data_IF_828996646595
#
_entry.id   IF_828996646595
#
_cell.length_a   1.000
_cell.length_b   1.000
_cell.length_c   1.000
_cell.angle_alpha   90.00
_cell.angle_beta   90.00
_cell.angle_gamma   90.00
#
_symmetry.space_group_name_H-M   'P 1'
#
loop_
_entity.id
_entity.type
_entity.pdbx_description
1 polymer ?
#
# COMPACT_ATOMS: atom_id res chain seq x y z
N UNK A 1 7.65 -13.01 -1.56
CA UNK A 1 8.24 -11.85 -1.49
C UNK A 1 7.84 -10.62 -2.01
N UNK A 2 7.42 -9.67 -1.47
CA UNK A 2 6.60 -8.70 -1.87
C UNK A 2 6.99 -7.15 -2.44
N UNK A 3 8.21 -7.45 -3.74
CA UNK A 3 9.18 -6.81 -4.39
C UNK A 3 8.35 -6.80 -5.56
N UNK A 4 8.48 -5.67 -6.04
CA UNK A 4 8.50 -5.69 -8.14
C UNK A 4 9.16 -6.58 -8.57
N UNK A 5 8.96 -7.90 -8.92
CA UNK A 5 9.24 -8.81 -9.93
C UNK A 5 8.77 -8.99 -11.29
N UNK A 6 9.39 -9.22 -12.45
CA UNK A 6 8.91 -10.18 -13.19
C UNK A 6 8.88 -11.37 -13.19
N UNK A 7 7.75 -11.93 -13.42
CA UNK A 7 7.50 -13.32 -13.48
C UNK A 7 6.77 -14.40 -14.28
N UNK A 8 8.08 -15.15 -15.44
CA UNK A 8 6.98 -15.99 -16.29
C UNK A 8 6.27 -16.96 -15.62
N UNK A 9 6.85 -17.31 -14.28
CA UNK A 9 6.22 -18.63 -14.29
C UNK A 9 5.95 -18.79 -12.24
N UNK A 10 5.35 -19.51 -11.85
CA UNK A 10 4.58 -19.23 -10.54
C UNK A 10 5.65 -19.55 -9.35
N UNK A 11 6.91 -20.26 -9.84
CA UNK A 11 8.11 -20.51 -9.24
C UNK A 11 9.30 -19.37 -9.43
N UNK A 12 9.36 -18.82 -10.19
CA UNK A 12 10.61 -18.14 -10.40
C UNK A 12 9.73 -16.50 -10.18
N UNK A 13 10.79 -15.52 -9.85
CA UNK A 13 10.77 -14.00 -9.69
C UNK A 13 11.81 -13.36 -10.22
N UNK A 14 12.04 -12.70 -11.29
CA UNK A 14 13.72 -11.74 -11.22
C UNK A 14 13.04 -10.59 -10.66
N UNK A 15 13.82 -10.26 -9.52
CA UNK A 15 13.70 -9.09 -8.99
C UNK A 15 14.07 -7.69 -9.95
N UNK A 16 13.13 -6.84 -10.22
CA UNK A 16 13.20 -5.43 -11.12
C UNK A 16 14.17 -4.85 -10.59
N UNK A 17 13.74 -4.35 -8.97
CA UNK A 17 14.24 -3.28 -8.19
C UNK A 17 13.75 -3.60 -6.72
N UNK A 18 14.42 -3.03 -5.92
CA UNK A 18 14.63 -2.84 -4.28
C UNK A 18 14.01 -1.45 -4.36
N UNK A 19 12.77 -1.58 -2.86
CA UNK A 19 11.67 -0.77 -2.89
C UNK A 19 11.66 -0.71 -0.94
N UNK A 20 10.91 0.02 -0.25
CA UNK A 20 10.86 0.06 0.92
C UNK A 20 12.44 0.21 1.81
N UNK A 21 13.72 0.71 1.31
CA UNK A 21 14.72 0.88 1.88
C UNK A 21 15.28 0.64 1.58
N UNK A 22 15.10 -0.89 1.46
CA UNK A 22 16.19 -1.87 0.74
C UNK A 22 17.47 -2.05 -0.52
N UNK A 23 18.48 -2.36 -0.05
CA UNK A 23 19.33 -2.19 -1.16
C UNK A 23 20.50 -3.34 -1.26
N UNK A 24 20.11 -4.69 -1.34
CA UNK A 24 21.15 -5.72 -1.49
C UNK A 24 21.20 -6.08 -2.56
N UNK A 25 23.19 -5.83 -2.73
CA UNK A 25 23.61 -5.85 -3.75
C UNK A 25 23.60 -7.02 -4.31
N UNK A 26 23.93 -7.10 -6.02
CA UNK A 26 23.43 -8.64 -6.70
C UNK A 26 22.40 -9.46 -6.29
N UNK A 27 21.51 -8.91 -6.08
CA UNK A 27 20.07 -9.43 -6.06
C UNK A 27 19.02 -9.10 -7.21
N UNK A 28 18.98 -7.53 -7.39
CA UNK A 28 18.31 -7.16 -8.57
C UNK A 28 18.69 -7.69 -10.05
N UNK A 29 17.96 -7.72 -11.03
CA UNK A 29 18.21 -8.76 -12.28
C UNK A 29 18.03 -10.21 -12.01
N UNK A 30 18.18 -11.04 -10.51
CA UNK A 30 18.07 -12.08 -10.50
C UNK A 30 17.19 -12.67 -10.34
N UNK A 31 16.75 -14.03 -10.47
CA UNK A 31 15.82 -14.72 -10.50
C UNK A 31 16.23 -15.31 -8.25
N UNK A 32 15.01 -14.40 -7.34
CA UNK A 32 15.51 -14.99 -5.82
C UNK A 32 14.85 -16.01 -5.79
N UNK A 33 13.89 -16.69 -6.74
CA UNK A 33 13.56 -18.15 -6.12
C UNK A 33 15.13 -18.85 -6.46
N UNK A 34 15.52 -18.98 -7.42
CA UNK A 34 16.25 -19.71 -7.47
C UNK A 34 17.71 -19.25 -6.38
N UNK A 35 18.08 -18.20 -6.33
CA UNK A 35 18.65 -17.90 -5.12
C UNK A 35 18.50 -18.59 -3.97
N UNK A 36 17.43 -18.53 -3.22
CA UNK A 36 16.61 -19.14 -2.29
C UNK A 36 16.40 -20.97 -2.57
N UNK A 37 16.45 -21.38 -3.72
CA UNK A 37 16.32 -22.82 -3.96
C UNK A 37 18.06 -23.12 -3.65
N UNK A 38 19.00 -22.33 -4.25
CA UNK A 38 20.72 -22.79 -3.74
C UNK A 38 21.10 -22.80 -2.32
N UNK A 39 20.15 -21.97 -2.00
CA UNK A 39 20.05 -21.92 -0.80
C UNK A 39 19.89 -22.83 0.58
N UNK A 40 18.15 -23.52 -0.11
CA UNK A 40 17.91 -24.66 0.33
C UNK A 40 18.70 -25.78 0.57
N UNK A 41 19.55 -26.20 -1.00
CA UNK A 41 20.20 -27.06 -1.10
C UNK A 41 21.15 -27.14 -0.12
N UNK A 42 22.03 -26.00 -0.07
CA UNK A 42 23.55 -25.99 0.21
C UNK A 42 23.51 -26.06 1.62
N UNK A 43 22.21 -26.11 2.39
CA UNK A 43 21.71 -26.58 3.59
C UNK A 43 21.17 -27.57 4.41
N UNK A 44 20.66 -28.22 2.48
CA UNK A 44 20.22 -29.84 3.04
C UNK A 44 18.52 -29.62 3.76
N UNK A 45 17.98 -28.42 3.04
CA UNK A 45 16.96 -28.41 3.84
C UNK A 45 15.68 -29.02 2.92
N UNK A 46 15.06 -30.10 3.42
CA UNK A 46 14.10 -31.12 2.89
C UNK A 46 12.59 -30.09 2.38
N UNK A 47 12.84 -29.10 1.71
CA UNK A 47 11.55 -27.80 1.23
C UNK A 47 12.42 -27.68 -0.09
N UNK A 48 10.71 -27.63 -1.01
CA UNK A 48 10.48 -27.54 -2.42
C UNK A 48 9.94 -26.24 -2.65
N UNK A 49 10.17 -24.66 -3.34
CA UNK A 49 9.55 -23.82 -3.33
C UNK A 49 8.63 -24.53 -4.41
N UNK A 50 7.57 -24.30 -4.45
CA UNK A 50 6.15 -24.46 -5.48
C UNK A 50 5.81 -22.63 -5.61
N UNK A 51 5.86 -22.18 -5.45
CA UNK A 51 5.08 -20.62 -5.32
C UNK A 51 6.10 -19.64 -4.92
N UNK A 52 5.87 -18.51 -5.89
CA UNK A 52 7.02 -17.18 -5.69
C UNK A 52 5.72 -16.34 -5.77
N UNK A 53 5.21 -15.83 -4.52
CA UNK A 53 4.14 -14.95 -4.68
C UNK A 53 4.11 -13.53 -3.59
N UNK A 54 3.56 -12.65 -4.38
CA UNK A 54 2.96 -10.97 -3.76
C UNK A 54 2.45 -11.30 -2.58
N UNK A 55 2.43 -10.72 -1.76
CA UNK A 55 1.87 -10.28 -0.16
C UNK A 55 0.44 -10.19 -0.62
N UNK A 56 0.46 -9.59 -1.58
CA UNK A 56 -0.97 -8.18 -1.84
C UNK A 56 -1.71 -9.68 -2.77
N UNK A 57 -1.50 -10.53 -3.86
CA UNK A 57 -1.89 -11.59 -4.80
C UNK A 57 -2.22 -12.67 -3.29
N UNK A 58 -1.53 -12.79 -2.16
CA UNK A 58 -1.76 -13.89 -0.92
C UNK A 58 -3.01 -13.65 -0.38
N UNK A 59 -3.15 -12.08 -0.47
CA UNK A 59 -4.03 -11.40 0.92
C UNK A 59 -5.41 -11.84 -0.11
N UNK A 60 -5.20 -11.43 -1.37
CA UNK A 60 -6.31 -12.01 -2.41
C UNK A 60 -7.53 -13.29 -1.90
N UNK A 61 -6.45 -14.24 -2.22
CA UNK A 61 -6.73 -15.62 -2.39
C UNK A 61 -6.74 -15.95 -0.81
N UNK A 62 -6.34 -15.65 -0.10
CA UNK A 62 -6.81 -16.08 1.51
C UNK A 62 -8.21 -15.17 2.03
N UNK A 63 -8.52 -13.68 1.41
CA UNK A 63 -9.52 -13.35 1.87
C UNK A 63 -10.71 -13.87 0.83
N UNK A 64 -10.52 -14.58 -0.44
CA UNK A 64 -11.43 -15.14 -1.34
C UNK A 64 -11.79 -16.59 -0.60
N UNK A 65 -10.96 -17.21 -0.27
CA UNK A 65 -11.14 -18.72 0.54
C UNK A 65 -12.38 -18.25 1.94
N UNK A 66 -11.63 -17.39 2.52
CA UNK A 66 -12.92 -17.00 3.89
C UNK A 66 -14.23 -16.00 2.92
N UNK A 67 -14.08 -15.37 2.62
CA UNK A 67 -15.40 -14.76 2.19
C UNK A 67 -15.31 -14.62 0.35
N UNK A 68 -15.98 -15.92 -0.20
CA UNK A 68 -16.26 -15.77 -1.25
C UNK A 68 -16.54 -14.47 -2.31
N UNK A 69 -16.85 -13.69 -1.48
CA UNK A 69 -17.40 -12.31 -2.43
C UNK A 69 -16.40 -11.47 -2.58
N UNK A 70 -14.99 -11.73 -2.07
CA UNK A 70 -13.69 -10.90 -1.93
C UNK A 70 -13.15 -10.70 -3.43
N UNK A 71 -13.17 -9.64 -4.19
CA UNK A 71 -13.23 -9.88 -5.48
C UNK A 71 -11.65 -9.32 -5.88
N UNK A 72 -10.70 -8.39 -4.95
CA UNK A 72 -10.02 -7.00 -4.58
C UNK A 72 -9.63 -7.10 -3.61
N UNK A 73 -7.96 -7.28 -3.68
CA UNK A 73 -7.12 -7.62 -2.06
C UNK A 73 -6.60 -5.71 -2.10
N UNK A 74 -6.27 -5.25 -1.26
CA UNK A 74 -4.97 -3.93 -1.11
C UNK A 74 -4.23 -4.06 0.18
N UNK A 75 -3.33 -3.79 0.15
CA UNK A 75 -2.14 -3.21 0.83
C UNK A 75 -2.31 -1.74 1.25
N UNK A 76 -2.62 -1.11 2.59
CA UNK A 76 -2.43 0.08 2.76
C UNK A 76 -1.56 0.33 4.21
N UNK A 77 -0.42 0.38 3.76
CA UNK A 77 0.69 0.23 5.10
C UNK A 77 2.21 1.34 5.08
N UNK A 78 3.18 0.69 5.27
CA UNK A 78 4.59 1.45 4.97
C UNK A 78 4.63 1.57 3.23
N UNK A 79 4.12 0.74 2.51
CA UNK A 79 3.70 1.10 0.88
C UNK A 79 2.34 0.96 0.71
N UNK A 80 1.71 0.78 -0.66
CA UNK A 80 0.48 0.32 -1.19
C UNK A 80 0.79 -0.31 -2.19
N UNK A 81 -0.27 -1.40 -2.46
CA UNK A 81 -1.01 -2.15 -3.73
C UNK A 81 -2.22 -2.77 -3.65
N UNK A 82 -2.21 -3.23 -4.92
CA UNK A 82 -3.60 -4.11 -4.98
C UNK A 82 -3.62 -5.26 -6.04
N UNK A 83 -4.40 -6.51 -5.58
CA UNK A 83 -4.24 -7.53 -6.39
C UNK A 83 -5.79 -7.76 -6.85
N UNK A 84 -5.94 -8.13 -7.83
CA UNK A 84 -7.59 -8.43 -8.42
C UNK A 84 -7.65 -10.24 -9.11
N UNK A 85 -8.84 -10.72 -9.42
CA UNK A 85 -9.02 -11.69 -10.52
C UNK A 85 -9.33 -11.42 -11.78
N UNK A 86 -8.37 -11.71 -13.19
CA UNK A 86 -8.48 -10.90 -14.16
C UNK A 86 -9.22 -12.13 -15.22
N UNK A 87 -9.44 -11.91 -16.30
CA UNK A 87 -9.92 -13.03 -17.05
C UNK A 87 -8.89 -13.10 -18.22
N UNK A 88 -8.13 -13.64 -18.50
CA UNK A 88 -6.62 -14.53 -19.40
C UNK A 88 -7.29 -13.58 -20.77
N UNK A 89 -7.85 -13.68 -21.35
CA UNK A 89 -8.35 -13.18 -22.81
C UNK A 89 -8.41 -11.59 -22.78
N UNK A 90 -8.23 -10.96 -21.43
CA UNK A 90 -8.13 -9.29 -21.53
C UNK A 90 -6.81 -8.75 -20.90
N UNK A 91 -5.51 -10.14 -21.43
CA UNK A 91 -4.16 -9.89 -20.92
C UNK A 91 -3.60 -10.52 -22.23
N UNK A 92 -3.67 -9.30 -23.15
CA UNK A 92 -2.96 -9.65 -24.53
C UNK A 92 -1.21 -10.00 -24.36
N UNK A 93 -0.28 -9.28 -23.28
CA UNK A 93 0.98 -9.36 -22.84
C UNK A 93 1.36 -10.71 -22.49
N UNK A 94 0.13 -11.85 -22.25
CA UNK A 94 0.48 -13.09 -22.04
C UNK A 94 -0.14 -14.45 -23.55
N UNK A 95 -0.82 -13.38 -23.95
CA UNK A 95 -1.23 -14.49 -25.39
C UNK A 95 -0.46 -15.50 -25.75
N UNK A 96 1.02 -15.25 -25.53
CA UNK A 96 1.83 -16.65 -26.04
C UNK A 96 1.70 -17.38 -25.24
N UNK A 97 1.56 -17.37 -24.20
CA UNK A 97 1.73 -18.64 -23.28
C UNK A 97 0.48 -19.99 -23.15
N UNK A 98 -0.36 -19.56 -24.58
CA UNK A 98 -1.60 -19.92 -24.67
C UNK A 98 -2.30 -20.87 -23.21
N UNK A 99 -2.91 -20.01 -22.53
CA UNK A 99 -3.69 -20.07 -21.19
C UNK A 99 -5.07 -20.24 -21.55
N UNK A 100 -5.87 -20.73 -21.70
CA UNK A 100 -7.43 -20.49 -21.94
C UNK A 100 -8.14 -19.27 -21.85
N UNK A 101 -8.20 -18.48 -22.80
CA UNK A 101 -9.05 -17.09 -22.57
C UNK A 101 -9.97 -16.82 -21.40
N UNK A 102 -10.99 -17.96 -21.20
CA UNK A 102 -11.48 -17.50 -20.33
C UNK A 102 -11.36 -17.96 -18.77
N UNK A 103 -10.19 -18.48 -18.64
CA UNK A 103 -9.85 -18.84 -17.10
C UNK A 103 -8.94 -17.62 -16.55
N UNK A 104 -9.16 -17.43 -15.22
CA UNK A 104 -8.99 -16.75 -14.53
C UNK A 104 -7.44 -16.12 -14.09
N UNK A 105 -6.91 -15.36 -13.84
CA UNK A 105 -5.66 -15.01 -13.31
C UNK A 105 -5.31 -13.92 -12.40
N UNK A 106 -4.79 -13.98 -11.37
CA UNK A 106 -4.24 -13.41 -10.67
C UNK A 106 -3.78 -12.27 -10.95
N UNK A 107 -4.17 -10.58 -10.79
CA UNK A 107 -2.90 -9.81 -11.06
C UNK A 107 -2.46 -8.78 -10.05
N UNK A 108 -1.05 -8.69 -9.90
CA UNK A 108 -0.62 -8.36 -9.42
C UNK A 108 -0.67 -6.67 -9.93
N UNK A 109 -1.08 -5.52 -9.18
CA UNK A 109 -1.14 -3.91 -10.03
C UNK A 109 0.34 -3.34 -9.89
N UNK A 110 0.90 -3.89 -8.93
CA UNK A 110 2.11 -2.27 -8.53
C UNK A 110 1.48 -1.40 -8.64
N UNK A 111 0.69 -0.65 -8.24
CA UNK A 111 -0.03 0.77 -8.43
C UNK A 111 0.44 1.71 -7.99
N UNK A 112 1.28 1.19 -7.05
CA UNK A 112 1.80 2.19 -6.40
C UNK A 112 2.78 3.16 -7.22
N UNK A 113 3.04 2.78 -8.64
CA UNK A 113 3.69 3.65 -9.46
C UNK A 113 2.62 4.63 -10.52
N UNK A 114 1.38 4.07 -10.52
CA UNK A 114 0.41 5.00 -10.85
C UNK A 114 0.43 6.57 -11.20
N UNK A 115 0.76 6.75 -12.65
CA UNK A 115 1.22 8.38 -12.85
C UNK A 115 2.18 8.89 -12.51
N UNK A 116 3.30 8.24 -12.40
CA UNK A 116 4.65 8.34 -11.95
C UNK A 116 5.59 9.37 -13.17
N UNK A 117 5.33 9.06 -14.48
CA UNK A 117 5.84 9.64 -15.59
C UNK A 117 5.01 10.75 -15.92
N UNK A 118 3.79 11.03 -16.06
CA UNK A 118 3.54 12.09 -16.57
C UNK A 118 2.71 13.12 -15.81
N UNK A 119 2.69 12.78 -14.31
CA UNK A 119 2.09 13.58 -13.26
C UNK A 119 0.85 14.87 -13.71
N UNK A 120 -0.17 13.64 -14.33
CA UNK A 120 -1.12 14.23 -15.35
C UNK A 120 -2.40 14.40 -14.00
N UNK A 121 -2.77 13.37 -13.14
CA UNK A 121 -3.83 13.08 -12.74
C UNK A 121 -3.74 13.06 -11.31
N UNK A 122 -2.54 13.13 -10.56
CA UNK A 122 -2.82 13.27 -9.09
C UNK A 122 -2.25 14.45 -8.37
N UNK A 123 -2.78 14.94 -7.73
CA UNK A 123 -3.02 16.15 -6.99
C UNK A 123 -1.92 16.64 -6.51
N UNK A 124 -0.83 16.69 -6.97
CA UNK A 124 0.51 16.69 -6.14
C UNK A 124 0.61 18.39 -5.44
N UNK A 125 0.52 18.34 -4.43
CA UNK A 125 1.21 19.88 -3.72
C UNK A 125 2.97 19.84 -3.55
N UNK A 126 3.00 20.91 -3.36
CA UNK A 126 4.65 21.52 -3.89
C UNK A 126 5.45 20.47 -2.38
N UNK A 127 4.67 19.73 -1.68
CA UNK A 127 5.60 19.18 -0.40
C UNK A 127 5.36 17.62 -1.09
N UNK A 128 4.37 16.93 -1.59
CA UNK A 128 4.70 15.87 -2.50
C UNK A 128 5.68 15.68 -3.21
N UNK A 129 5.94 17.32 -4.15
CA UNK A 129 7.41 17.54 -4.91
C UNK A 129 8.43 17.46 -4.28
N UNK A 130 8.45 18.28 -3.21
CA UNK A 130 9.34 17.81 -2.39
C UNK A 130 9.93 16.36 -2.05
N UNK A 131 9.10 15.78 -1.27
CA UNK A 131 8.94 14.48 -1.07
C UNK A 131 9.65 13.44 -2.31
N UNK A 132 9.49 13.65 -3.54
CA UNK A 132 9.30 13.07 -4.42
C UNK A 132 11.29 13.43 -4.59
N UNK A 133 11.60 14.38 -5.10
CA UNK A 133 12.39 15.09 -5.57
C UNK A 133 13.90 14.36 -4.34
N UNK A 134 13.45 14.38 -3.26
CA UNK A 134 14.20 14.02 -2.20
C UNK A 134 14.36 12.61 -1.76
N UNK A 135 13.49 11.58 -2.52
CA UNK A 135 13.47 10.29 -2.43
C UNK A 135 14.35 9.23 -2.69
N UNK A 136 14.52 8.35 -2.34
CA UNK A 136 15.70 7.40 -3.33
C UNK A 136 15.41 7.46 -4.66
N UNK A 137 14.50 7.79 -5.26
CA UNK A 137 13.80 7.41 -6.82
C UNK A 137 12.97 8.77 -6.88
N UNK A 138 13.53 9.62 -7.15
CA UNK A 138 12.68 10.74 -7.73
C UNK A 138 11.99 10.33 -9.06
N UNK A 139 10.64 10.80 -9.16
CA UNK A 139 9.76 10.47 -10.58
C UNK A 139 9.09 9.60 -10.24
N UNK A 140 9.31 8.50 -9.04
CA UNK A 140 8.79 6.76 -9.26
C UNK A 140 7.63 6.66 -7.91
N UNK A 141 7.13 6.33 -8.07
CA UNK A 141 5.86 5.51 -6.98
C UNK A 141 5.52 6.45 -6.51
N UNK A 142 4.50 7.76 -7.25
CA UNK A 142 3.56 8.63 -7.45
C UNK A 142 2.92 8.35 -6.37
N UNK A 143 1.65 7.91 -6.67
CA UNK A 143 0.37 7.38 -6.03
C UNK A 143 1.17 7.23 -4.53
N UNK A 144 2.27 5.84 -4.64
CA UNK A 144 2.72 5.10 -3.16
C UNK A 144 2.77 6.76 -2.35
N UNK A 145 3.78 7.56 -2.84
CA UNK A 145 4.08 8.84 -1.61
C UNK A 145 2.79 9.15 -1.45
N UNK A 146 2.27 10.10 -2.06
CA UNK A 146 0.71 10.55 -1.61
C UNK A 146 -0.01 9.60 -0.71
N UNK A 147 -0.41 8.50 -0.79
CA UNK A 147 -1.11 7.25 0.14
C UNK A 147 -0.66 6.73 1.53
N UNK A 148 0.84 6.31 1.07
CA UNK A 148 1.23 5.21 2.43
C UNK A 148 1.50 6.08 3.30
N UNK A 149 1.94 4.93 4.46
CA UNK A 149 1.99 5.90 5.96
C UNK A 149 3.61 5.82 5.76
N UNK A 150 4.70 5.77 5.03
CA UNK A 150 5.68 6.23 4.99
C UNK A 150 5.98 7.28 4.84
N UNK A 151 4.56 8.09 4.36
CA UNK A 151 5.08 9.46 3.76
C UNK A 151 3.99 10.72 4.75
N UNK A 152 2.36 10.12 4.93
CA UNK A 152 1.99 10.87 5.18
C UNK A 152 2.33 11.59 6.93
N UNK A 153 3.20 11.47 7.67
CA UNK A 153 4.37 11.95 8.58
C UNK A 153 4.77 13.04 8.02
N UNK A 154 5.60 12.70 7.02
CA UNK A 154 6.30 13.63 6.57
C UNK A 154 5.99 14.75 5.12
N UNK A 155 4.71 14.73 5.14
CA UNK A 155 4.20 15.54 4.44
C UNK A 155 3.51 16.79 5.50
N UNK A 156 2.92 16.43 6.68
CA UNK A 156 2.59 17.03 7.95
C UNK A 156 3.70 17.73 8.37
N UNK A 157 4.99 17.58 8.36
CA UNK A 157 6.05 17.74 8.88
C UNK A 157 7.09 18.91 7.92
N UNK A 158 6.70 18.97 6.75
CA UNK A 158 7.38 19.82 5.82
C UNK A 158 5.84 20.66 5.73
N UNK A 159 4.94 20.71 6.23
CA UNK A 159 4.06 21.93 6.44
C UNK A 159 4.37 22.32 7.75
N UNK A 160 4.50 21.84 8.57
CA UNK A 160 5.13 22.55 9.92
C UNK A 160 6.61 23.29 9.70
N UNK A 161 7.49 22.80 8.82
CA UNK A 161 8.73 23.71 8.38
C UNK A 161 8.26 24.87 7.89
N UNK A 162 7.64 24.86 6.84
CA UNK A 162 7.70 26.43 6.16
C UNK A 162 6.57 27.00 7.12
N UNK A 163 5.58 26.99 8.19
CA UNK A 163 5.12 27.82 8.91
C UNK A 163 5.93 28.27 10.04
N UNK A 164 6.95 27.35 10.40
CA UNK A 164 8.11 28.08 11.14
C UNK A 164 9.13 28.83 10.49
N UNK A 165 9.59 28.74 9.82
CA UNK A 165 10.20 29.40 8.53
C UNK A 165 9.62 30.66 8.42
N UNK A 166 7.70 30.94 8.40
CA UNK A 166 7.05 31.73 8.53
C UNK A 166 6.34 32.56 9.66
N UNK A 167 7.59 32.08 10.28
CA UNK A 167 6.86 32.43 11.95
C UNK A 167 5.70 32.48 12.37
N UNK A 168 4.92 31.52 11.48
CA UNK A 168 3.65 31.40 12.71
C UNK A 168 3.05 30.76 13.62
N UNK A 169 4.30 29.39 13.32
CA UNK A 169 4.24 28.50 15.06
C UNK A 169 5.55 28.34 15.62
N UNK A 170 5.86 28.01 16.57
CA UNK A 170 7.12 27.94 18.10
C UNK A 170 7.89 29.06 17.74
N UNK A 171 6.98 29.90 18.08
CA UNK A 171 7.79 31.66 17.91
C UNK A 171 8.94 31.44 19.05
N UNK A 172 10.08 31.73 18.83
CA UNK A 172 11.00 32.10 19.79
C UNK A 172 11.76 30.52 20.57
N UNK A 173 11.05 29.17 19.99
CA UNK A 173 11.44 28.08 20.38
C UNK A 173 12.55 27.45 19.08
N UNK A 174 13.44 26.47 19.70
CA UNK A 174 14.35 25.75 19.04
C UNK A 174 13.72 24.70 18.24
N UNK A 175 13.62 24.77 16.70
CA UNK A 175 12.71 23.97 16.00
C UNK A 175 13.95 22.85 15.31
N UNK A 176 14.98 22.34 15.60
CA UNK A 176 16.28 21.57 14.63
C UNK A 176 15.92 20.17 14.61
N UNK A 177 14.94 19.60 16.06
CA UNK A 177 14.63 18.39 15.92
C UNK A 177 13.34 18.12 14.65
N UNK A 178 12.29 18.88 14.17
CA UNK A 178 11.54 18.85 13.51
C UNK A 178 11.71 18.76 12.37
N UNK A 179 13.08 19.79 12.32
CA UNK A 179 13.53 19.97 10.48
C UNK A 179 14.47 18.86 9.81
N UNK A 180 14.72 17.56 11.00
CA UNK A 180 15.42 16.53 9.99
C UNK A 180 14.26 15.72 9.49
N UNK A 181 14.43 15.35 8.40
CA UNK A 181 13.59 14.67 7.28
C UNK A 181 12.76 13.38 7.80
N UNK A 182 12.12 13.46 7.74
CA UNK A 182 11.91 11.50 8.31
C UNK A 182 11.25 11.42 9.63
N UNK A 183 11.66 12.47 10.48
CA UNK A 183 11.46 12.68 11.97
C UNK A 183 10.07 12.44 12.03
N UNK A 184 9.05 12.50 11.60
CA UNK A 184 7.75 13.04 11.93
C UNK A 184 6.92 11.45 11.44
N UNK A 185 6.76 10.77 12.28
CA UNK A 185 6.35 9.67 11.80
C UNK A 185 4.33 9.57 12.04
N UNK A 186 3.83 8.87 10.93
CA UNK A 186 2.44 8.62 10.61
C UNK A 186 1.82 8.01 11.73
N UNK A 187 2.89 7.31 13.06
CA UNK A 187 1.59 7.20 14.39
C UNK A 187 1.32 8.56 14.83
N UNK A 188 1.84 9.35 14.62
CA UNK A 188 2.06 10.95 15.22
C UNK A 188 0.68 11.46 14.83
N UNK A 189 0.64 11.37 13.35
CA UNK A 189 -0.82 11.58 12.97
C UNK A 189 -1.88 11.27 13.33
N UNK A 190 -1.79 9.47 13.75
CA UNK A 190 -2.67 8.46 14.40
C UNK A 190 -3.49 9.18 15.94
N UNK A 191 -2.26 9.28 16.56
CA UNK A 191 -2.44 9.85 18.30
C UNK A 191 -3.00 11.61 18.18
N UNK A 192 -2.74 12.59 17.16
CA UNK A 192 -3.39 13.44 17.20
C UNK A 192 -5.05 13.13 16.82
N UNK A 193 -5.31 13.00 15.87
CA UNK A 193 -6.61 12.15 15.55
C UNK A 193 -7.34 11.93 16.50
N UNK A 194 -6.92 10.88 17.07
CA UNK A 194 -7.43 9.83 18.35
C UNK A 194 -7.42 11.02 19.54
N UNK A 195 -6.95 11.78 19.77
CA UNK A 195 -6.86 12.55 21.04
C UNK A 195 -8.31 12.94 22.00
N UNK A 196 -8.62 12.32 23.06
CA UNK A 196 -10.22 12.65 23.05
C UNK A 196 -10.25 13.57 23.87
N UNK A 197 -9.42 14.86 24.24
CA UNK A 197 -8.66 15.92 25.36
C UNK A 197 -9.15 17.23 24.86
N UNK A 198 -10.01 17.57 25.48
CA UNK A 198 -9.81 19.30 25.22
C UNK A 198 -8.94 19.98 25.00
N UNK A 199 -8.01 19.88 25.61
CA UNK A 199 -6.34 20.25 25.78
C UNK A 199 -5.43 19.54 24.81
N UNK A 200 -5.96 18.40 24.28
CA UNK A 200 -4.96 17.91 23.09
C UNK A 200 -3.50 17.20 23.50
N UNK A 201 -3.70 16.88 25.04
CA UNK A 201 -2.57 16.15 25.54
C UNK A 201 -1.83 15.56 24.87
N UNK A 202 -2.27 13.97 24.04
CA UNK A 202 -1.23 13.96 22.89
C UNK A 202 -0.45 14.44 22.25
N UNK A 203 -1.05 15.63 22.06
CA UNK A 203 -0.05 16.28 21.06
C UNK A 203 0.94 17.14 21.69
N UNK A 204 0.19 17.58 22.84
CA UNK A 204 1.59 17.99 23.74
C UNK A 204 2.98 17.12 24.09
N UNK A 205 2.56 15.67 24.67
CA UNK A 205 3.08 14.90 24.59
C UNK A 205 4.12 14.46 23.44
N UNK A 206 3.47 14.60 21.96
CA UNK A 206 4.51 14.45 20.79
C UNK A 206 5.70 15.55 20.65
N UNK A 207 5.24 16.95 20.94
CA UNK A 207 5.83 17.91 20.40
C UNK A 207 6.80 17.72 21.45
N UNK A 208 6.83 18.04 23.20
CA UNK A 208 7.36 18.00 24.43
C UNK A 208 8.37 16.89 24.09
N UNK A 209 8.02 15.48 23.94
CA UNK A 209 8.99 14.51 24.19
C UNK A 209 9.51 14.30 23.13
N UNK A 210 9.35 13.99 21.79
CA UNK A 210 10.07 13.57 21.04
C UNK A 210 11.14 15.19 20.47
N UNK A 211 10.32 16.22 20.43
CA UNK A 211 10.62 17.81 19.75
C UNK A 211 11.03 18.44 20.96
N UNK A 212 11.11 18.72 22.06
CA UNK A 212 11.79 19.19 22.68
C UNK A 212 10.61 21.11 22.62
N UNK A 213 9.30 21.01 21.93
CA UNK A 213 8.72 21.71 21.82
C UNK A 213 7.48 21.81 22.64
N UNK A 214 7.24 23.37 22.91
CA UNK A 214 5.58 23.80 23.65
C UNK A 214 4.95 24.21 22.47
N UNK A 215 3.85 24.09 22.57
CA UNK A 215 2.87 24.35 21.76
C UNK A 215 1.89 24.96 22.47
N UNK A 216 0.88 26.05 22.11
CA UNK A 216 -0.23 26.76 22.04
C UNK A 216 -1.59 25.67 22.30
N UNK A 217 -2.21 25.93 22.57
CA UNK A 217 -3.56 25.28 22.05
C UNK A 217 -4.56 25.17 20.65
N UNK A 218 -4.06 26.42 20.21
CA UNK A 218 -4.53 26.88 18.66
C UNK A 218 -3.27 26.46 17.58
N UNK A 219 -1.70 26.12 18.04
CA UNK A 219 -0.95 25.18 17.06
C UNK A 219 -1.98 23.98 17.38
N UNK A 220 -2.15 23.10 18.52
CA UNK A 220 -2.31 21.99 18.65
C UNK A 220 -4.21 21.80 17.82
N UNK A 221 -4.89 22.72 17.85
CA UNK A 221 -6.12 22.26 17.15
C UNK A 221 -5.45 22.16 15.51
N UNK A 222 -5.01 23.30 15.30
CA UNK A 222 -4.34 23.08 13.77
C UNK A 222 -3.57 21.95 13.36
N UNK A 223 -2.71 21.43 14.08
CA UNK A 223 -2.18 19.89 14.32
C UNK A 223 -3.33 19.03 13.56
N UNK A 224 -3.90 18.87 14.59
CA UNK A 224 -5.01 17.95 14.81
C UNK A 224 -6.03 18.10 13.25
N UNK A 225 -6.17 19.17 13.09
CA UNK A 225 -7.02 19.65 11.57
C UNK A 225 -5.80 19.11 10.62
N UNK A 226 -4.93 19.54 10.78
CA UNK A 226 -4.10 19.30 9.59
C UNK A 226 -3.32 17.64 9.32
N UNK A 227 -3.52 16.37 10.69
CA UNK A 227 -3.45 15.16 10.62
C UNK A 227 -4.80 14.81 9.88
N UNK A 228 -5.89 15.60 10.50
CA UNK A 228 -7.18 14.73 9.75
C UNK A 228 -6.68 15.07 7.97
N UNK A 229 -6.73 16.14 7.12
CA UNK A 229 -6.58 16.31 5.76
C UNK A 229 -5.84 15.69 5.56
N UNK A 230 -4.51 15.20 5.91
CA UNK A 230 -3.55 14.08 5.43
C UNK A 230 -4.07 12.87 5.35
N UNK A 231 -4.67 12.51 6.40
CA UNK A 231 -4.82 10.83 6.50
C UNK A 231 -6.43 11.19 5.45
N UNK A 232 -7.46 11.53 5.40
CA UNK A 232 -8.73 12.02 4.58
C UNK A 232 -8.45 12.31 3.00
N UNK A 233 -7.22 12.71 2.80
CA UNK A 233 -6.73 12.82 1.25
C UNK A 233 -6.10 11.61 1.01
N UNK A 234 -5.06 10.77 1.92
CA UNK A 234 -4.59 9.55 1.72
C UNK A 234 -6.06 8.43 1.38
N UNK A 235 -6.73 8.81 2.19
CA UNK A 235 -8.23 7.50 1.96
C UNK A 235 -8.88 7.93 1.21
N UNK A 236 -8.86 8.80 0.45
CA UNK A 236 -9.74 9.19 -0.69
C UNK A 236 -9.41 8.86 -2.07
N UNK A 237 -7.09 9.02 -1.99
CA UNK A 237 -6.84 8.75 -3.47
C UNK A 237 -7.00 7.12 -3.11
N UNK A 238 -6.63 6.51 -2.10
CA UNK A 238 -7.19 4.81 -1.95
C UNK A 238 -8.12 4.05 -2.53
N UNK A 239 -9.15 5.48 -2.09
CA UNK A 239 -10.79 4.61 -3.04
C UNK A 239 -10.92 4.94 -4.31
N UNK A 240 -10.00 6.14 -4.81
CA UNK A 240 -9.69 5.55 -6.57
C UNK A 240 -9.30 4.76 -6.77
N UNK A 241 -8.56 4.25 -6.54
CA UNK A 241 -7.90 3.03 -6.51
C UNK A 241 -8.88 1.53 -7.19
N UNK A 242 -9.31 1.60 -5.54
CA UNK A 242 -10.30 0.63 -5.61
C UNK A 242 -11.75 0.83 -7.03
N UNK A 243 -11.95 1.88 -6.55
CA UNK A 243 -12.83 2.68 -7.34
C UNK A 243 -12.95 1.86 -9.35
N UNK A 244 -11.57 2.57 -9.15
CA UNK A 244 -11.02 1.76 -11.05
C UNK A 244 -11.09 0.63 -11.22
N UNK A 245 -10.47 -0.27 -10.17
CA UNK A 245 -10.56 -2.03 -10.27
C UNK A 245 -12.31 -2.57 -10.66
N UNK A 246 -13.10 -1.57 -9.80
CA UNK A 246 -14.37 -1.92 -9.36
C UNK A 246 -15.12 -1.71 -10.55
N UNK A 247 -14.82 -0.24 -11.32
CA UNK A 247 -15.52 0.04 -12.75
C UNK A 247 -15.16 -0.74 -14.01
N UNK A 248 -13.73 -1.15 -13.85
CA UNK A 248 -12.88 -1.92 -15.04
C UNK A 248 -13.82 -3.19 -14.73
N UNK A 249 -13.81 -4.15 -13.57
CA UNK A 249 -14.03 -5.72 -13.84
C UNK A 249 -16.41 -5.33 -13.82
N UNK A 250 -16.56 -4.20 -13.61
CA UNK A 250 -17.72 -4.18 -13.47
C UNK A 250 -19.13 -4.60 -12.12
N UNK A 251 -18.09 -4.80 -11.05
CA UNK A 251 -18.21 -5.24 -9.92
C UNK A 251 -19.41 -4.42 -9.77
N UNK A 252 -19.79 -2.92 -9.71
CA UNK A 252 -20.32 -1.90 -9.06
C UNK A 252 -21.69 -2.47 -8.94
N UNK A 253 -22.63 -3.44 -9.88
CA UNK A 253 -24.00 -3.39 -9.49
C UNK A 253 -24.51 -4.99 -8.96
N UNK A 254 -23.44 -5.63 -8.76
CA UNK A 254 -23.57 -6.92 -7.96
C UNK A 254 -22.83 -6.56 -6.28
N UNK A 255 -21.75 -5.82 -6.26
CA UNK A 255 -21.39 -5.13 -5.26
C UNK A 255 -19.94 -6.11 -5.46
N UNK A 256 -18.89 -6.22 -4.49
CA UNK A 256 -17.66 -6.84 -4.26
C UNK A 256 -17.50 -6.78 -2.60
N UNK A 257 -16.81 -7.44 -1.72
CA UNK A 257 -16.01 -7.49 -1.13
C UNK A 257 -14.70 -7.40 -1.38
N UNK A 258 -13.86 -6.28 -0.14
CA UNK A 258 -12.72 -5.79 -0.65
C UNK A 258 -11.86 -6.33 0.11
N UNK A 259 -10.53 -7.36 0.61
CA UNK A 259 -9.76 -7.63 1.68
C UNK A 259 -9.04 -6.81 1.97
N UNK A 260 -8.50 -5.63 2.85
CA UNK A 260 -7.81 -4.90 2.67
C UNK A 260 -6.75 -4.59 4.18
N UNK A 261 -5.44 -4.62 4.29
CA UNK A 261 -4.48 -5.23 5.82
C UNK A 261 -3.67 -3.83 5.09
N UNK A 262 -2.58 -3.97 6.21
CA UNK A 262 -1.57 -3.21 6.03
C UNK A 262 -1.75 -1.72 7.48
N UNK A 263 -1.21 -1.43 7.80
CA UNK A 263 -1.16 -0.19 8.73
C UNK A 263 -1.79 0.37 8.85
N UNK A 264 -1.90 1.20 7.98
CA UNK A 264 -2.96 2.52 7.75
C UNK A 264 -4.36 2.12 7.81
N UNK A 265 -4.93 1.24 7.12
CA UNK A 265 -6.07 0.27 7.66
C UNK A 265 -6.69 -0.37 8.80
N UNK A 266 -5.33 -1.02 9.04
CA UNK A 266 -5.64 -1.83 10.70
C UNK A 266 -5.39 -0.55 11.93
N UNK A 267 -4.81 0.35 12.05
CA UNK A 267 -4.64 1.17 12.92
C UNK A 267 -4.71 2.51 12.61
N UNK A 268 -4.88 3.38 11.52
CA UNK A 268 -5.03 4.80 11.69
C UNK A 268 -6.62 5.04 11.45
N UNK A 269 -7.36 6.07 12.58
CA UNK A 269 -8.19 6.62 12.89
C UNK A 269 -9.41 6.60 11.60
N UNK A 270 -10.45 6.06 11.57
CA UNK A 270 -10.86 6.02 10.77
C UNK A 270 -11.16 6.39 9.10
N UNK A 271 -9.63 5.70 8.98
CA UNK A 271 -8.95 5.33 7.79
C UNK A 271 -9.95 4.54 6.69
N UNK A 272 -10.81 3.39 7.39
CA UNK A 272 -12.00 2.36 6.42
C UNK A 272 -12.82 3.41 5.94
N UNK A 273 -13.71 3.67 7.15
CA UNK A 273 -14.96 4.87 6.79
C UNK A 273 -14.58 5.83 6.15
N UNK A 274 -13.29 6.55 5.70
CA UNK A 274 -13.01 7.50 4.77
C UNK A 274 -12.83 7.06 3.15
N UNK A 275 -12.16 5.70 3.23
CA UNK A 275 -12.56 5.01 1.97
C UNK A 275 -13.72 4.66 1.36
N UNK A 276 -14.51 4.11 2.22
CA UNK A 276 -16.13 3.32 2.28
C UNK A 276 -16.99 5.04 1.81
N UNK A 277 -16.63 6.39 2.52
CA UNK A 277 -16.80 7.38 2.11
C UNK A 277 -16.80 7.92 0.85
N UNK A 278 -15.09 7.81 0.45
CA UNK A 278 -14.61 8.19 -0.73
C UNK A 278 -15.54 7.16 -1.74
N UNK A 279 -15.55 5.88 -2.04
CA UNK A 279 -16.57 5.30 -2.88
C UNK A 279 -18.07 5.42 -2.96
N UNK A 280 -18.89 6.34 -2.15
CA UNK A 280 -19.74 6.52 -2.07
C UNK A 280 -20.08 7.89 -2.49
N UNK A 281 -18.96 8.34 -2.42
CA UNK A 281 -18.66 10.11 -2.77
C UNK A 281 -18.60 9.74 -4.98
N UNK A 282 -18.19 8.65 -4.51
CA UNK A 282 -17.65 8.41 -6.29
C UNK A 282 -18.80 7.53 -6.63
N UNK A 283 -19.84 6.42 -6.32
CA UNK A 283 -20.58 5.88 -7.09
C UNK A 283 -21.98 6.08 -6.39
N UNK A 284 -21.53 7.16 -6.05
CA UNK A 284 -23.27 7.43 -5.16
C UNK A 284 -24.15 6.12 -4.14
N UNK A 285 -25.35 5.46 -3.91
CA UNK A 285 -25.67 5.05 -3.47
C UNK A 285 -25.18 3.48 -3.79
N UNK A 286 -24.87 3.55 -4.74
CA UNK A 286 -24.27 1.74 -5.41
C UNK A 286 -22.64 1.67 -4.62
N UNK A 287 -21.70 2.93 -4.47
CA UNK A 287 -21.06 2.90 -3.69
C UNK A 287 -20.77 2.02 -2.54
N UNK A 288 -22.17 1.96 -1.11
CA UNK A 288 -22.46 1.60 -0.35
C UNK A 288 -22.05 -0.10 -0.05
N UNK A 289 -22.09 -0.75 -1.82
CA UNK A 289 -22.21 -2.24 -1.95
C UNK A 289 -20.85 -2.41 -2.23
N UNK A 290 -19.73 -1.77 -2.55
CA UNK A 290 -18.45 -2.01 -2.26
C UNK A 290 -18.33 -2.10 -0.88
N UNK A 291 -17.73 -3.07 -0.04
CA UNK A 291 -17.41 -3.46 1.54
C UNK A 291 -16.05 -3.64 1.49
N UNK A 292 -15.25 -3.05 2.02
CA UNK A 292 -13.88 -3.01 2.80
C UNK A 292 -13.76 -3.73 3.93
N UNK A 293 -13.26 -4.62 4.03
CA UNK A 293 -12.92 -5.60 5.57
C UNK A 293 -11.21 -5.71 5.89
N UNK A 294 -11.00 -6.35 7.32
CA UNK A 294 -9.60 -6.81 7.44
C UNK A 294 -9.54 -8.00 6.46
N UNK A 295 -8.57 -8.28 6.02
CA UNK A 295 -8.18 -9.39 4.77
C UNK A 295 -7.37 -10.39 6.40
N UNK A 296 -7.57 -11.54 5.71
CA UNK A 296 -6.87 -12.58 6.41
C UNK A 296 -5.36 -12.48 5.79
N UNK A 297 -4.45 -13.47 7.07
CA UNK A 297 -2.74 -13.03 6.16
C UNK A 297 -2.66 -13.80 5.03
N UNK A 298 -2.26 -12.72 4.15
CA UNK A 298 -2.17 -12.53 2.90
C UNK A 298 -0.14 -13.53 2.34
N UNK A 299 0.17 -13.22 3.15
CA UNK A 299 1.72 -13.68 3.15
C UNK A 299 2.30 -15.14 3.69
N UNK A 300 1.36 -15.35 4.90
CA UNK A 300 1.15 -16.88 4.84
C UNK A 300 -0.02 -17.34 4.69
N UNK A 301 -0.88 -17.55 5.19
CA UNK A 301 -1.80 -18.07 4.85
C UNK A 301 -2.31 -18.11 3.43
N UNK A 302 -2.42 -17.13 3.00
CA UNK A 302 -2.01 -16.95 1.03
C UNK A 302 -1.87 -17.62 0.37
N UNK A 303 -0.19 -17.40 0.78
CA UNK A 303 1.09 -18.08 0.22
C UNK A 303 1.11 -20.01 0.10
N UNK A 304 0.39 -20.32 1.30
CA UNK A 304 0.06 -21.59 1.45
C UNK A 304 -1.09 -22.32 0.85
N UNK A 305 -2.28 -21.74 0.62
CA UNK A 305 -2.89 -21.62 -0.39
C UNK A 305 -2.92 -21.65 -1.79
N UNK A 306 -1.75 -20.51 -2.09
CA UNK A 306 -1.02 -20.90 -3.57
C UNK A 306 -0.97 -21.68 -4.19
N UNK A 307 0.43 -22.23 -2.81
CA UNK A 307 1.00 -23.19 -3.35
C UNK A 307 0.31 -24.53 -2.98
N UNK A 308 -0.82 -24.71 -2.40
CA UNK A 308 -1.94 -25.85 -2.98
C UNK A 308 -2.75 -25.85 -3.84
N UNK A 309 -2.87 -24.60 -4.30
CA UNK A 309 -4.04 -24.44 -5.48
C UNK A 309 -2.62 -25.09 -6.90
N UNK A 310 -1.69 -24.49 -6.66
CA UNK A 310 -0.44 -24.60 -7.53
C UNK A 310 -0.25 -26.13 -8.21
N UNK A 311 0.09 -26.76 -6.54
CA UNK A 311 0.20 -27.96 -6.66
C UNK A 311 -0.44 -29.24 -7.30
N UNK A 312 -1.64 -29.03 -6.72
CA UNK A 312 -3.40 -29.73 -7.63
C UNK A 312 -3.20 -29.56 -9.30
N UNK A 313 -3.15 -28.16 -9.51
CA UNK A 313 -2.84 -27.76 -10.71
C UNK A 313 -1.86 -28.52 -11.60
N UNK A 314 -0.53 -28.93 -11.22
CA UNK A 314 0.37 -29.18 -11.42
C UNK A 314 0.33 -30.84 -11.48
N UNK A 315 -0.41 -31.75 -10.53
CA UNK A 315 -0.95 -33.10 -10.75
C UNK A 315 -2.02 -33.44 -11.73
N UNK A 316 -2.77 -32.65 -12.09
CA UNK A 316 -3.98 -32.45 -12.87
C UNK A 316 -2.87 -32.75 -14.28
N UNK A 317 -1.87 -32.11 -14.88
CA UNK A 317 -1.28 -31.64 -15.91
C UNK A 317 -1.34 -30.54 -16.39
N UNK A 318 -2.08 -29.48 -15.79
CA UNK A 318 -2.57 -28.38 -16.21
C UNK A 318 -1.83 -27.24 -16.01
N UNK A 319 -1.09 -26.90 -16.97
CA UNK A 319 -0.22 -25.68 -17.38
C UNK A 319 1.34 -26.18 -16.57
N UNK A 320 2.10 -27.35 -16.36
CA UNK A 320 2.95 -27.85 -15.95
C UNK A 320 3.98 -27.29 -15.37
N UNK A 321 4.57 -26.31 -16.47
CA UNK A 321 5.77 -25.23 -16.79
C UNK A 321 5.31 -23.78 -16.38
N UNK A 322 4.67 -23.22 -15.87
CA UNK A 322 4.00 -22.07 -15.63
C UNK A 322 3.43 -21.86 -14.26
#
# INVERSE_FOLDING_TARGET
>A
FSYPCSQDKIDHGVLIRWTKGFGSPNTEGHDVAEMFRKSLAKFDVPATIVALTCDTTGTLIASHYVEPNTRIACIFGTGCNAAYMERVGDIPKIAHLGIDPDAEMAINCEWGAFDSFEHEHLPRTKYDITIDEQSNKPGEQAFEKLISGRYLGEILRLIICELIDEGVVFLGQNTYKIEIPYSFDTAFLSLMESDPTDELLMIIGIFSHFFALETTLAERQFFRALARLVGRRAARLSACGIAAIVSKMGYLDKGCSVGADGSLYNKYPGFADRIHEGLVDIFGEKGRNIVTHHAEDGSGIGSAIVAAMTKVRKDKGLYKDL
#
